data_IF_105780530700
#
_entry.id   IF_105780530700
#
_cell.length_a   1.000
_cell.length_b   1.000
_cell.length_c   1.000
_cell.angle_alpha   90.00
_cell.angle_beta   90.00
_cell.angle_gamma   90.00
#
_symmetry.space_group_name_H-M   'P 1'
#
loop_
_entity.id
_entity.type
_entity.pdbx_description
1 polymer ?
#
# COMPACT_ATOMS: atom_id res chain seq x y z
N UNK A 1 28.78 7.29 12.73
CA UNK A 1 28.87 6.18 11.89
C UNK A 1 27.09 6.30 11.27
N UNK A 2 26.83 7.32 11.10
CA UNK A 2 25.68 7.42 10.36
C UNK A 2 25.99 7.57 8.72
N UNK A 3 27.18 8.01 8.40
CA UNK A 3 27.96 8.64 7.06
C UNK A 3 28.29 6.98 6.38
N UNK A 4 28.49 6.21 6.83
CA UNK A 4 28.72 4.99 6.18
C UNK A 4 27.64 3.97 5.67
N UNK A 5 26.26 4.27 6.21
CA UNK A 5 25.18 3.36 5.65
C UNK A 5 24.43 4.32 4.86
N UNK A 6 24.70 5.90 4.57
CA UNK A 6 23.99 6.27 3.57
C UNK A 6 24.87 5.94 1.98
N UNK A 7 25.92 5.81 2.01
CA UNK A 7 26.97 5.24 0.78
C UNK A 7 27.02 4.17 0.67
N UNK A 8 26.15 3.04 1.60
CA UNK A 8 25.94 1.44 0.84
C UNK A 8 24.68 1.53 0.22
N UNK A 9 23.47 2.05 0.95
CA UNK A 9 22.68 2.35 0.70
C UNK A 9 22.21 2.74 -0.62
N UNK A 10 23.40 4.15 -1.43
CA UNK A 10 23.54 4.54 -2.99
C UNK A 10 24.15 3.93 -3.55
N UNK A 11 24.74 2.47 -3.46
CA UNK A 11 25.06 1.68 -4.32
C UNK A 11 24.23 0.48 -4.47
N UNK A 12 23.19 0.19 -3.42
CA UNK A 12 22.15 -1.33 -4.16
C UNK A 12 21.03 -1.09 -4.74
N UNK A 13 21.05 0.37 -5.35
CA UNK A 13 19.74 0.37 -6.01
C UNK A 13 20.10 0.39 -7.48
N UNK A 14 19.46 -1.05 -8.23
CA UNK A 14 19.71 -1.36 -9.24
C UNK A 14 20.20 -0.54 -10.48
N UNK A 15 21.12 -0.79 -11.08
CA UNK A 15 22.34 0.02 -12.12
C UNK A 15 20.94 0.04 -13.54
N UNK A 16 19.92 -0.21 -13.47
CA UNK A 16 18.93 -0.39 -14.75
C UNK A 16 18.22 1.11 -15.15
N UNK A 17 18.21 1.76 -14.03
CA UNK A 17 17.28 3.35 -14.19
C UNK A 17 18.21 4.58 -14.20
N UNK A 18 19.28 4.75 -14.83
CA UNK A 18 19.98 5.39 -14.94
C UNK A 18 19.79 6.76 -15.48
N UNK A 19 18.68 6.81 -16.66
CA UNK A 19 18.29 7.65 -17.17
C UNK A 19 16.88 8.02 -17.02
N UNK A 20 16.43 9.29 -17.61
CA UNK A 20 15.12 9.41 -17.48
C UNK A 20 13.95 8.89 -18.79
N UNK A 21 14.96 8.28 -19.80
CA UNK A 21 14.73 7.65 -21.21
C UNK A 21 14.47 6.04 -20.46
N UNK A 22 15.17 5.41 -20.16
CA UNK A 22 15.30 3.90 -19.34
C UNK A 22 13.35 3.62 -18.05
N UNK A 23 13.64 5.25 -17.50
CA UNK A 23 12.30 5.06 -16.72
C UNK A 23 11.00 5.29 -17.83
N UNK A 24 10.82 5.99 -18.51
CA UNK A 24 9.77 5.90 -19.35
C UNK A 24 9.31 5.16 -20.64
N UNK A 25 10.38 4.62 -21.03
CA UNK A 25 10.23 2.81 -21.50
C UNK A 25 9.74 1.91 -20.15
N UNK A 26 10.36 2.03 -19.68
CA UNK A 26 9.98 1.10 -18.14
C UNK A 26 8.31 1.53 -18.49
N UNK A 27 7.98 2.52 -17.86
CA UNK A 27 6.09 3.30 -17.68
C UNK A 27 5.22 2.35 -18.73
N UNK A 28 5.92 2.79 -20.10
CA UNK A 28 5.74 2.47 -21.42
C UNK A 28 5.22 1.10 -21.63
N UNK A 29 6.11 0.10 -21.53
CA UNK A 29 5.88 -1.18 -21.30
C UNK A 29 5.10 -1.94 -20.70
N UNK A 30 4.88 -0.78 -19.35
CA UNK A 30 3.55 -1.37 -18.50
C UNK A 30 2.42 -0.84 -18.34
N UNK A 31 2.38 0.26 -19.21
CA UNK A 31 0.82 0.63 -19.55
C UNK A 31 0.35 0.00 -20.95
N UNK A 32 1.29 -0.38 -21.43
CA UNK A 32 0.90 -0.49 -22.64
C UNK A 32 1.58 -1.97 -23.22
N UNK A 33 1.51 -3.33 -22.42
CA UNK A 33 1.79 -4.12 -23.23
C UNK A 33 2.02 -4.78 -24.16
N UNK A 34 0.79 -4.31 -24.68
CA UNK A 34 0.56 -5.04 -26.46
C UNK A 34 0.58 -3.49 -27.22
N UNK A 35 0.88 -2.75 -26.76
CA UNK A 35 1.09 -1.90 -27.91
C UNK A 35 -0.07 -0.78 -27.52
N UNK A 36 0.44 0.62 -28.01
CA UNK A 36 -0.58 1.88 -27.46
C UNK A 36 -1.87 1.59 -27.95
N UNK A 37 -2.91 2.18 -27.19
CA UNK A 37 -4.40 1.74 -27.26
C UNK A 37 -4.82 3.66 -27.17
N UNK A 38 -5.35 4.25 -28.14
CA UNK A 38 -5.40 5.58 -27.74
C UNK A 38 -6.94 5.38 -26.54
N UNK A 39 -6.67 6.61 -25.37
CA UNK A 39 -7.96 6.62 -24.56
C UNK A 39 -8.60 7.25 -25.04
N UNK A 40 -8.95 7.79 -26.22
CA UNK A 40 -10.25 8.78 -26.86
C UNK A 40 -11.08 7.36 -27.67
N UNK A 41 -10.09 6.59 -28.73
CA UNK A 41 -11.15 6.07 -29.31
C UNK A 41 -10.31 4.79 -29.69
N UNK A 42 -10.01 4.19 -28.42
CA UNK A 42 -9.16 2.83 -28.72
C UNK A 42 -8.27 2.59 -29.93
N UNK A 43 -7.92 3.23 -30.75
CA UNK A 43 -7.31 3.20 -31.99
C UNK A 43 -5.71 2.72 -31.76
N UNK A 44 -5.52 1.71 -32.28
CA UNK A 44 -3.80 1.10 -31.85
C UNK A 44 -3.04 1.94 -32.43
N UNK A 45 -2.70 2.29 -33.68
CA UNK A 45 -1.96 3.12 -34.65
C UNK A 45 -1.71 4.30 -34.35
N UNK A 46 -0.45 4.71 -34.27
CA UNK A 46 0.20 5.90 -33.36
C UNK A 46 1.72 6.35 -34.21
N UNK A 47 1.56 7.54 -33.97
CA UNK A 47 3.21 8.23 -34.00
C UNK A 47 3.43 8.73 -32.71
N UNK A 48 4.77 8.45 -32.46
CA UNK A 48 5.52 8.46 -31.43
C UNK A 48 6.26 10.37 -31.50
N UNK A 49 5.92 11.11 -31.07
CA UNK A 49 6.44 12.32 -30.64
C UNK A 49 7.47 12.51 -30.17
N UNK A 50 9.06 12.01 -30.04
CA UNK A 50 10.07 12.16 -29.27
C UNK A 50 10.64 13.68 -28.95
N UNK A 51 10.20 14.78 -29.47
CA UNK A 51 10.50 16.10 -29.70
C UNK A 51 10.37 16.71 -28.11
N UNK A 52 9.86 15.79 -27.67
CA UNK A 52 9.86 16.69 -26.09
C UNK A 52 10.69 16.03 -25.20
N UNK A 53 11.35 16.16 -24.11
CA UNK A 53 11.62 15.59 -22.48
C UNK A 53 10.92 14.60 -22.23
N UNK A 54 9.35 14.14 -22.70
CA UNK A 54 8.89 13.10 -22.20
C UNK A 54 7.94 12.57 -23.64
N UNK A 55 8.18 11.80 -24.30
CA UNK A 55 7.19 11.30 -25.84
C UNK A 55 6.14 11.39 -25.18
N UNK A 56 5.82 11.76 -26.33
CA UNK A 56 3.72 11.69 -26.83
C UNK A 56 3.81 10.52 -27.57
N UNK A 57 2.28 9.88 -27.56
CA UNK A 57 1.45 9.29 -28.35
C UNK A 57 0.49 9.80 -29.15
N UNK A 58 0.56 10.41 -30.75
CA UNK A 58 -0.63 10.51 -31.23
C UNK A 58 -1.29 9.63 -32.42
N UNK A 59 -2.22 9.60 -31.88
CA UNK A 59 -3.13 8.73 -32.59
C UNK A 59 -3.51 9.04 -33.80
N UNK A 60 -3.24 8.05 -34.95
CA UNK A 60 -3.74 8.04 -35.99
C UNK A 60 -4.88 8.41 -36.35
N UNK A 61 -6.45 7.92 -35.54
CA UNK A 61 -7.25 8.50 -36.20
C UNK A 61 -7.71 9.97 -35.80
N UNK A 62 -7.80 9.83 -34.47
CA UNK A 62 -8.40 11.46 -33.79
C UNK A 62 -7.68 12.15 -33.55
N UNK A 63 -5.87 12.30 -33.58
CA UNK A 63 -5.53 13.45 -33.49
C UNK A 63 -4.47 13.34 -31.93
N UNK A 64 -4.93 12.69 -31.27
CA UNK A 64 -5.01 12.69 -29.87
C UNK A 64 -3.64 12.42 -29.39
N UNK A 65 -3.27 13.44 -28.54
CA UNK A 65 -1.49 13.35 -28.38
C UNK A 65 -1.74 12.60 -26.61
N UNK A 66 -1.29 11.47 -26.46
CA UNK A 66 -1.68 10.46 -25.12
C UNK A 66 0.10 10.53 -24.26
N UNK A 67 0.09 11.19 -23.36
CA UNK A 67 1.14 11.05 -22.69
C UNK A 67 1.40 9.32 -21.96
N UNK A 68 2.24 9.05 -21.77
CA UNK A 68 2.21 7.55 -21.02
C UNK A 68 2.32 8.11 -19.38
N UNK A 69 2.57 9.28 -19.15
CA UNK A 69 2.32 9.36 -17.17
C UNK A 69 0.51 9.33 -17.74
N UNK A 70 -0.07 9.90 -18.09
CA UNK A 70 -1.99 10.42 -17.94
C UNK A 70 -2.13 8.87 -17.26
N UNK A 71 -2.77 8.95 -16.15
CA UNK A 71 -3.61 7.90 -15.22
C UNK A 71 -2.97 7.49 -14.63
N UNK A 72 -1.51 7.70 -13.96
CA UNK A 72 -0.47 6.61 -13.62
C UNK A 72 -0.18 7.58 -12.21
N UNK A 73 0.17 7.35 -11.29
CA UNK A 73 0.60 7.77 -9.81
C UNK A 73 1.99 9.01 -10.17
N UNK A 74 2.66 8.97 -11.56
CA UNK A 74 3.30 9.83 -12.28
C UNK A 74 2.42 11.00 -12.70
N UNK A 75 1.52 11.06 -13.43
CA UNK A 75 0.70 11.96 -13.63
C UNK A 75 1.06 13.57 -13.35
N UNK A 76 1.08 14.19 -14.03
CA UNK A 76 1.74 15.98 -13.58
C UNK A 76 2.69 16.19 -12.63
N UNK A 77 3.62 15.10 -12.66
CA UNK A 77 4.77 15.53 -11.93
C UNK A 77 5.92 15.99 -12.64
N UNK A 78 6.59 17.13 -11.82
CA UNK A 78 7.29 17.97 -12.18
C UNK A 78 9.13 17.20 -11.86
N UNK A 79 9.13 16.29 -11.26
CA UNK A 79 9.92 15.52 -10.53
C UNK A 79 10.60 14.39 -11.86
N UNK A 80 12.06 14.57 -11.66
CA UNK A 80 12.77 13.57 -12.65
C UNK A 80 12.69 12.22 -12.16
N UNK A 81 11.86 11.53 -13.44
CA UNK A 81 11.36 10.08 -13.13
C UNK A 81 12.08 8.50 -12.23
N UNK A 82 13.53 9.09 -12.81
CA UNK A 82 14.67 8.15 -12.29
C UNK A 82 14.41 8.76 -10.30
N UNK A 83 14.15 9.65 -9.94
CA UNK A 83 13.97 10.21 -8.24
C UNK A 83 12.64 9.23 -7.66
N UNK A 84 11.67 9.17 -8.78
CA UNK A 84 10.49 8.28 -8.85
C UNK A 84 10.84 6.61 -8.56
N UNK A 85 11.89 6.39 -9.50
CA UNK A 85 12.36 4.79 -9.35
C UNK A 85 13.19 4.56 -8.65
N UNK A 86 13.99 5.52 -7.78
CA UNK A 86 14.72 4.85 -6.49
C UNK A 86 14.12 5.29 -5.34
N UNK A 87 12.72 6.00 -5.72
CA UNK A 87 11.87 6.03 -4.47
C UNK A 87 11.19 4.30 -4.20
N UNK A 88 10.81 3.93 -5.11
CA UNK A 88 10.01 2.73 -5.73
C UNK A 88 10.71 1.40 -5.28
N UNK A 89 12.58 1.41 -5.60
CA UNK A 89 13.27 0.90 -4.66
C UNK A 89 13.61 0.77 -3.54
N UNK A 90 13.73 2.04 -2.78
CA UNK A 90 13.60 2.30 -1.66
C UNK A 90 12.68 1.87 -0.35
N UNK A 91 11.40 1.84 -1.31
CA UNK A 91 10.29 1.62 -0.84
C UNK A 91 10.17 -0.07 -0.81
N UNK A 92 11.12 -0.17 -1.33
CA UNK A 92 11.02 -2.13 -1.25
C UNK A 92 12.57 -2.51 -0.77
N UNK A 93 12.55 -1.66 0.30
CA UNK A 93 13.25 -2.40 1.45
C UNK A 93 12.86 -3.44 2.59
N UNK A 94 13.09 -4.27 3.55
CA UNK A 94 12.88 -4.92 4.31
C UNK A 94 12.15 -4.03 5.16
N UNK A 95 12.05 -3.50 5.35
CA UNK A 95 11.25 -2.47 6.42
C UNK A 95 10.83 -0.62 5.92
N UNK A 96 11.09 -0.95 4.60
CA UNK A 96 10.49 0.05 4.11
C UNK A 96 11.46 1.22 4.28
N UNK A 97 10.95 2.48 3.91
CA UNK A 97 11.60 3.98 4.51
C UNK A 97 11.01 4.86 4.92
N UNK A 98 11.06 5.95 5.47
CA UNK A 98 10.79 7.29 6.14
C UNK A 98 10.92 8.30 5.18
N UNK A 99 9.94 8.79 5.30
CA UNK A 99 9.95 10.36 4.54
C UNK A 99 10.83 11.14 4.98
N UNK A 100 11.50 10.99 6.52
CA UNK A 100 12.70 11.58 6.55
C UNK A 100 14.43 11.30 5.41
N UNK A 101 14.14 10.00 5.45
CA UNK A 101 15.41 9.16 5.10
C UNK A 101 15.01 9.27 3.16
N UNK A 102 14.38 9.23 3.06
CA UNK A 102 14.12 9.03 1.39
C UNK A 102 14.02 10.51 0.85
N UNK A 103 13.53 11.55 1.62
CA UNK A 103 13.94 13.32 1.52
C UNK A 103 15.91 13.41 0.89
N UNK A 104 16.35 12.95 2.13
CA UNK A 104 17.48 12.86 2.06
C UNK A 104 18.53 11.92 1.04
N UNK A 105 18.25 10.88 0.81
CA UNK A 105 18.74 10.03 -0.48
C UNK A 105 18.25 10.06 -1.45
N UNK A 106 17.33 11.25 -1.80
CA UNK A 106 16.94 10.96 -3.20
C UNK A 106 17.12 12.82 -3.62
N UNK A 107 17.34 13.54 -2.63
CA UNK A 107 17.45 14.94 -2.83
C UNK A 107 16.14 15.84 -2.84
N UNK A 108 15.28 15.85 -2.22
CA UNK A 108 14.32 16.35 -2.37
C UNK A 108 13.33 16.92 -0.68
N UNK A 109 12.36 17.94 -0.74
CA UNK A 109 11.93 18.09 0.32
C UNK A 109 11.28 17.15 1.09
N UNK A 110 11.19 17.02 2.62
CA UNK A 110 10.80 16.14 3.10
C UNK A 110 9.15 16.75 2.78
N UNK A 111 8.32 17.07 2.24
CA UNK A 111 6.89 17.40 1.96
C UNK A 111 7.14 16.96 0.42
N UNK A 112 7.82 16.78 -0.58
CA UNK A 112 7.84 16.09 -1.33
C UNK A 112 8.44 14.56 -1.40
N UNK A 113 8.92 14.00 -0.67
CA UNK A 113 9.13 12.62 -0.03
C UNK A 113 7.59 12.09 0.81
N UNK A 114 7.63 12.85 1.37
CA UNK A 114 6.02 12.36 2.24
C UNK A 114 4.88 12.44 1.10
N UNK A 115 4.87 12.78 -0.09
CA UNK A 115 3.68 12.93 -0.77
C UNK A 115 3.98 11.48 -1.96
N UNK A 116 5.24 11.88 -2.20
CA UNK A 116 6.00 10.56 -2.93
C UNK A 116 5.46 9.30 -2.58
N UNK A 117 5.86 8.56 -1.05
CA UNK A 117 5.57 7.65 -0.51
C UNK A 117 3.76 6.88 0.10
N UNK A 118 3.12 8.85 0.30
CA UNK A 118 1.55 8.34 0.34
C UNK A 118 1.14 8.11 -0.84
N UNK A 119 1.37 8.62 -2.32
CA UNK A 119 0.78 7.87 -3.51
C UNK A 119 0.91 6.55 -3.53
N UNK A 120 2.68 5.80 -3.56
CA UNK A 120 2.76 4.50 -3.58
C UNK A 120 1.53 3.89 -2.37
N UNK A 121 1.37 4.32 -1.18
CA UNK A 121 0.94 3.62 0.09
C UNK A 121 -1.16 4.02 -0.51
N UNK A 122 -1.25 4.32 -1.29
CA UNK A 122 -2.99 4.56 -1.63
C UNK A 122 -2.88 3.63 -2.76
N UNK A 123 -1.67 3.54 -3.74
CA UNK A 123 -1.73 2.60 -5.07
C UNK A 123 -1.75 0.73 -4.45
N UNK A 124 -1.09 0.75 -3.03
CA UNK A 124 -0.93 -0.41 -2.77
C UNK A 124 -2.34 -1.06 -2.06
N UNK A 125 -3.13 0.01 -1.20
CA UNK A 125 -4.28 0.23 -0.77
C UNK A 125 -5.50 -0.05 -1.97
N UNK A 126 -5.26 0.62 -2.92
CA UNK A 126 -6.47 0.38 -4.27
C UNK A 126 -5.94 -1.18 -4.52
N UNK A 127 -4.83 -1.05 -5.29
CA UNK A 127 -4.60 -2.81 -5.53
C UNK A 127 -4.95 -4.11 -5.06
N UNK A 128 -4.56 -3.67 -3.56
CA UNK A 128 -4.86 -4.70 -2.12
C UNK A 128 -6.47 -4.94 -2.22
N UNK A 129 -6.95 -3.75 -2.20
CA UNK A 129 -8.76 -3.83 -2.21
C UNK A 129 -9.28 -4.77 -3.35
N UNK A 130 -8.80 -4.99 -4.25
CA UNK A 130 -9.24 -5.38 -5.47
C UNK A 130 -8.66 -6.85 -5.42
N UNK A 131 -7.61 -7.40 -4.68
CA UNK A 131 -7.30 -8.59 -4.37
C UNK A 131 -7.99 -9.25 -3.18
N UNK A 132 -8.93 -9.93 -3.11
CA UNK A 132 -9.60 -10.97 -1.84
C UNK A 132 -9.01 -12.39 -1.59
N UNK A 133 -9.26 -12.07 -0.13
CA UNK A 133 -8.50 -13.53 0.28
C UNK A 133 -9.24 -14.54 -0.69
N UNK A 134 -9.01 -15.54 -1.08
CA UNK A 134 -9.14 -17.00 -1.15
C UNK A 134 -9.00 -18.43 -0.61
N UNK A 135 -9.68 -19.21 -1.07
CA UNK A 135 -8.79 -20.87 -0.54
C UNK A 135 -9.55 -21.06 1.29
N UNK A 136 -8.23 -21.28 1.99
CA UNK A 136 -8.42 -21.44 3.67
C UNK A 136 -8.17 -20.28 4.09
N UNK A 137 -9.24 -19.41 4.44
CA UNK A 137 -8.97 -18.50 5.07
C UNK A 137 -9.19 -18.49 6.73
N UNK A 138 -8.27 -17.85 7.66
CA UNK A 138 -8.13 -17.58 8.84
C UNK A 138 -8.69 -16.08 9.26
N UNK A 139 -9.35 -15.47 10.18
CA UNK A 139 -9.65 -14.25 10.90
C UNK A 139 -9.56 -14.00 11.77
N UNK A 140 -8.71 -13.15 12.36
CA UNK A 140 -8.57 -12.81 14.04
C UNK A 140 -8.95 -11.51 13.92
N UNK A 141 -9.23 -11.11 15.19
CA UNK A 141 -9.73 -10.01 16.29
C UNK A 141 -8.18 -9.59 16.93
N UNK A 142 -7.49 -8.85 16.71
CA UNK A 142 -6.42 -8.18 17.52
C UNK A 142 -6.07 -7.03 17.80
N UNK A 143 -4.97 -6.72 18.59
CA UNK A 143 -4.85 -5.27 19.07
C UNK A 143 -3.02 -4.79 18.05
N UNK A 144 -3.28 -3.88 17.85
CA UNK A 144 -2.19 -3.39 17.11
C UNK A 144 -1.64 -2.54 18.51
N UNK A 145 -0.16 -2.42 17.63
CA UNK A 145 0.32 -2.05 19.20
C UNK A 145 0.18 -2.53 20.57
N UNK A 146 -0.37 -3.76 21.03
CA UNK A 146 -0.42 -4.27 22.19
C UNK A 146 0.90 -4.81 22.29
N UNK A 147 1.36 -4.12 23.74
CA UNK A 147 2.88 -4.63 24.32
C UNK A 147 1.88 -5.98 25.52
N UNK A 148 2.37 -6.78 25.17
CA UNK A 148 2.19 -8.23 25.88
C UNK A 148 2.81 -8.09 27.20
N UNK A 149 3.93 -6.61 27.87
CA UNK A 149 4.71 -6.60 29.18
C UNK A 149 3.89 -5.51 29.71
N UNK A 150 3.07 -4.96 28.87
CA UNK A 150 2.54 -4.41 29.72
C UNK A 150 1.26 -4.45 29.91
N UNK A 151 0.61 -4.91 31.27
CA UNK A 151 -0.38 -5.95 31.83
C UNK A 151 -1.91 -4.91 31.72
N UNK A 152 -1.56 -3.83 32.60
CA UNK A 152 -2.91 -2.84 31.92
C UNK A 152 -3.59 -2.02 30.72
N UNK A 153 -4.88 -2.04 30.74
CA UNK A 153 -5.36 -1.69 29.56
C UNK A 153 -5.06 0.15 29.33
N UNK A 154 -5.26 0.79 30.65
CA UNK A 154 -4.12 1.90 31.30
C UNK A 154 -2.58 2.30 30.46
N UNK A 155 -1.76 1.00 30.53
CA UNK A 155 -0.49 1.34 30.37
C UNK A 155 -0.55 0.59 28.60
N UNK A 156 -1.40 0.92 28.14
CA UNK A 156 -1.57 0.21 26.34
C UNK A 156 -2.10 1.71 25.70
N UNK A 157 -2.01 3.29 25.70
CA UNK A 157 -2.42 4.38 25.12
C UNK A 157 -2.29 4.34 23.79
N UNK A 158 -1.34 3.19 23.01
CA UNK A 158 -1.43 3.15 21.62
C UNK A 158 -2.44 1.95 21.02
N UNK A 159 -2.72 1.44 21.89
CA UNK A 159 -3.32 -0.13 21.60
C UNK A 159 -4.70 0.61 20.60
N UNK A 160 -4.95 0.16 19.57
CA UNK A 160 -5.85 -0.21 18.45
C UNK A 160 -6.25 -1.55 17.92
N UNK A 161 -7.62 -1.72 18.18
CA UNK A 161 -8.42 -2.77 17.61
C UNK A 161 -8.16 -2.78 15.91
N UNK A 162 -7.94 -4.25 15.47
CA UNK A 162 -7.80 -4.92 14.32
C UNK A 162 -8.10 -6.12 14.24
N UNK A 163 -8.61 -6.12 13.07
CA UNK A 163 -9.10 -7.55 12.07
C UNK A 163 -7.95 -7.86 11.09
N UNK A 164 -7.68 -8.92 11.44
CA UNK A 164 -6.89 -9.08 10.68
C UNK A 164 -7.22 -10.60 9.80
N UNK A 165 -6.86 -10.74 8.72
CA UNK A 165 -7.08 -12.46 7.68
C UNK A 165 -6.04 -12.60 6.84
N UNK A 166 -6.10 -13.89 6.70
CA UNK A 166 -5.09 -14.92 6.11
C UNK A 166 -5.80 -15.63 5.13
N UNK A 167 -5.32 -16.12 3.87
CA UNK A 167 -5.38 -16.84 3.36
C UNK A 167 -3.87 -17.99 3.36
N UNK A 168 -4.10 -19.22 3.87
CA UNK A 168 -3.50 -20.45 4.62
C UNK A 168 -2.85 -21.27 3.63
N UNK A 169 -1.13 -21.49 3.79
CA UNK A 169 -0.85 -22.40 3.02
C UNK A 169 -1.03 -24.22 3.33
N UNK A 170 -1.34 -24.97 2.49
CA UNK A 170 -1.04 -25.96 3.08
C UNK A 170 -0.56 -26.74 4.15
N UNK A 171 0.56 -26.20 4.57
CA UNK A 171 1.46 -26.53 6.27
C UNK A 171 0.54 -25.59 7.69
N UNK A 172 -0.27 -24.68 6.73
CA UNK A 172 -0.68 -23.50 8.13
C UNK A 172 0.03 -22.65 8.39
N UNK A 173 0.94 -21.63 7.38
CA UNK A 173 1.59 -20.78 7.27
C UNK A 173 0.74 -19.76 6.94
N UNK A 174 0.70 -18.27 7.10
CA UNK A 174 0.22 -17.12 6.10
C UNK A 174 0.63 -17.03 4.64
N UNK A 175 -0.46 -17.32 3.83
CA UNK A 175 0.53 -16.98 2.33
C UNK A 175 0.29 -15.23 2.38
N UNK A 176 -0.95 -15.33 2.31
CA UNK A 176 -1.21 -13.40 2.07
C UNK A 176 -2.03 -13.31 3.24
N UNK A 177 -1.70 -11.80 3.49
CA UNK A 177 -2.04 -11.43 4.53
C UNK A 177 -3.18 -10.02 4.81
N UNK A 178 -3.95 -9.77 5.08
CA UNK A 178 -4.95 -8.29 5.38
C UNK A 178 -4.85 -8.19 6.75
N UNK A 179 -4.39 -6.45 6.91
CA UNK A 179 -4.79 -6.02 7.74
C UNK A 179 -5.84 -4.80 8.25
N UNK A 180 -7.36 -4.51 8.61
CA UNK A 180 -8.07 -3.23 8.70
C UNK A 180 -7.97 -3.05 9.82
N UNK A 181 -8.11 -1.85 10.44
CA UNK A 181 -8.15 -0.82 11.59
C UNK A 181 -9.61 -0.53 11.80
N UNK A 182 -10.05 -0.98 12.83
CA UNK A 182 -11.62 -1.25 13.47
C UNK A 182 -12.11 0.40 13.64
N UNK A 183 -10.83 0.85 14.31
CA UNK A 183 -11.29 2.39 15.23
C UNK A 183 -10.24 3.51 14.78
N UNK A 184 -11.05 4.73 15.20
CA UNK A 184 -10.13 5.92 14.57
C UNK A 184 -9.75 6.71 16.23
N UNK A 185 -9.78 5.42 17.50
CA UNK A 185 -9.62 5.86 18.71
C UNK A 185 -8.52 4.96 19.27
N UNK A 186 -8.00 5.68 19.81
CA UNK A 186 -6.84 5.10 20.99
C UNK A 186 -7.01 4.42 22.49
N UNK A 187 -7.07 3.31 22.75
CA UNK A 187 -6.81 3.02 24.05
C UNK A 187 -7.84 2.81 24.66
N UNK A 188 -8.94 2.81 24.12
CA UNK A 188 -10.25 2.35 24.98
C UNK A 188 -10.59 0.88 25.57
N UNK A 189 -9.74 0.34 24.95
CA UNK A 189 -9.62 -1.27 25.50
C UNK A 189 -10.94 -1.93 25.00
N UNK A 190 -11.07 -1.03 23.59
CA UNK A 190 -12.24 -1.88 22.47
C UNK A 190 -11.58 -2.70 21.33
N UNK A 191 -12.15 -3.70 21.16
CA UNK A 191 -12.13 -5.11 20.78
C UNK A 191 -12.76 -4.80 19.32
N UNK A 192 -12.19 -5.54 18.39
CA UNK A 192 -13.14 -5.90 17.28
C UNK A 192 -14.45 -6.38 17.48
N UNK A 193 -16.35 -6.69 17.22
CA UNK A 193 -16.76 -6.84 17.58
C UNK A 193 -17.22 -8.07 16.18
N UNK A 194 -18.55 -9.10 16.32
CA UNK A 194 -18.54 -9.71 15.81
C UNK A 194 -19.21 -9.10 14.33
N UNK A 195 -19.27 -7.81 13.91
CA UNK A 195 -19.83 -6.69 12.77
C UNK A 195 -19.13 -6.70 12.08
N UNK A 196 -17.92 -6.53 13.30
CA UNK A 196 -16.65 -5.76 12.26
C UNK A 196 -15.69 -7.28 11.71
N UNK A 197 -15.63 -7.96 12.23
CA UNK A 197 -15.36 -9.35 11.61
C UNK A 197 -16.33 -9.57 10.17
N UNK A 198 -17.43 -9.49 10.77
CA UNK A 198 -18.24 -9.95 9.04
C UNK A 198 -18.08 -8.94 8.38
N UNK A 199 -17.95 -7.57 8.84
CA UNK A 199 -17.26 -6.38 7.58
C UNK A 199 -16.22 -6.41 6.80
N UNK A 200 -15.23 -7.26 7.34
CA UNK A 200 -13.76 -7.58 7.37
C UNK A 200 -13.96 -9.00 5.96
N UNK A 201 -14.89 -9.69 6.29
CA UNK A 201 -15.09 -11.06 5.79
C UNK A 201 -15.79 -10.64 4.22
N UNK A 202 -16.79 -9.90 4.30
CA UNK A 202 -17.33 -9.34 2.89
C UNK A 202 -16.53 -8.71 2.12
N UNK A 203 -15.80 -7.50 2.36
CA UNK A 203 -14.90 -6.31 2.31
C UNK A 203 -13.74 -7.38 1.22
N UNK A 204 -13.32 -8.39 2.21
CA UNK A 204 -12.11 -8.88 2.00
C UNK A 204 -11.62 -10.01 1.20
N UNK A 205 -12.81 -11.09 1.98
CA UNK A 205 -12.71 -12.48 1.33
C UNK A 205 -13.42 -12.85 0.15
N UNK A 206 -13.28 -13.43 -0.69
CA UNK A 206 -14.27 -13.81 -2.24
C UNK A 206 -15.01 -15.44 -1.13
N UNK A 207 -15.68 -15.11 -0.53
CA UNK A 207 -16.85 -15.81 0.54
C UNK A 207 -17.03 -17.44 -0.25
N UNK A 208 -17.71 -17.40 -2.21
CA UNK A 208 -18.05 -18.21 -2.80
C UNK A 208 -17.00 -19.49 -2.49
N UNK A 209 -15.41 -18.95 -2.72
CA UNK A 209 -14.29 -19.71 -3.38
C UNK A 209 -13.51 -20.39 -2.03
N UNK A 210 -14.17 -19.66 -1.35
CA UNK A 210 -13.27 -20.00 0.07
C UNK A 210 -13.81 -20.76 1.42
N UNK A 211 -13.28 -21.03 2.11
CA UNK A 211 -13.31 -22.00 3.55
C UNK A 211 -13.04 -21.11 5.07
N UNK A 212 -13.52 -20.12 5.07
CA UNK A 212 -13.47 -19.03 6.30
C UNK A 212 -14.02 -19.78 7.86
N UNK A 213 -12.93 -19.42 8.90
CA UNK A 213 -12.71 -19.57 10.01
C UNK A 213 -12.58 -18.87 10.41
N UNK A 214 -13.66 -18.06 11.59
CA UNK A 214 -12.88 -16.45 12.31
C UNK A 214 -12.72 -17.23 14.12
N UNK A 215 -11.88 -16.43 14.22
CA UNK A 215 -11.36 -16.35 15.70
C UNK A 215 -11.73 -15.45 16.67
N UNK A 216 -12.75 -14.74 17.10
CA UNK A 216 -13.23 -13.59 17.81
C UNK A 216 -12.54 -13.48 19.34
N UNK A 217 -11.84 -14.79 19.97
CA UNK A 217 -11.62 -14.83 21.23
C UNK A 217 -10.32 -14.53 21.37
N UNK A 218 -9.53 -13.54 22.06
CA UNK A 218 -8.11 -13.64 21.94
C UNK A 218 -7.49 -14.51 22.70
N UNK A 219 -7.66 -15.69 23.52
CA UNK A 219 -7.56 -17.10 23.54
C UNK A 219 -7.03 -18.48 22.96
N UNK A 220 -8.00 -17.95 21.53
CA UNK A 220 -8.64 -18.86 20.48
C UNK A 220 -7.73 -18.51 18.85
N UNK A 221 -7.20 -17.58 19.31
CA UNK A 221 -6.42 -16.75 18.14
C UNK A 221 -5.91 -17.71 17.21
N UNK A 222 -5.97 -17.51 15.81
CA UNK A 222 -4.70 -18.24 15.16
C UNK A 222 -3.40 -17.88 15.73
N UNK A 223 -2.39 -18.22 15.97
CA UNK A 223 -1.06 -18.02 16.23
C UNK A 223 -0.27 -17.59 15.04
N UNK A 224 -0.12 -18.29 13.61
CA UNK A 224 0.85 -17.51 13.48
C UNK A 224 0.08 -15.49 12.83
N UNK A 225 -1.17 -15.82 12.27
CA UNK A 225 -1.52 -14.39 12.12
C UNK A 225 -1.60 -13.58 13.32
N UNK A 226 -1.45 -13.69 14.32
CA UNK A 226 -1.03 -12.92 15.44
C UNK A 226 0.53 -12.49 15.25
N UNK A 227 1.54 -13.69 15.20
CA UNK A 227 2.82 -13.42 14.78
C UNK A 227 3.28 -12.16 14.00
N UNK A 228 2.47 -12.24 12.88
CA UNK A 228 1.99 -11.26 11.89
C UNK A 228 1.75 -9.64 12.28
N UNK A 229 0.46 -10.12 12.88
CA UNK A 229 0.09 -8.29 13.48
C UNK A 229 1.21 -7.73 14.42
N UNK A 230 2.11 -8.64 14.81
CA UNK A 230 2.99 -8.36 15.86
C UNK A 230 4.47 -7.81 15.00
N UNK A 231 4.33 -8.60 14.29
CA UNK A 231 5.58 -7.88 13.12
C UNK A 231 5.30 -6.76 12.70
N UNK A 232 4.33 -6.64 12.14
CA UNK A 232 3.67 -5.44 11.68
C UNK A 232 4.11 -4.50 12.55
N UNK A 233 3.73 -4.47 13.62
CA UNK A 233 3.65 -3.35 14.80
C UNK A 233 5.45 -3.46 14.93
N UNK A 234 6.41 -4.50 15.27
CA UNK A 234 7.83 -4.17 15.21
C UNK A 234 8.07 -3.17 14.03
N UNK A 235 7.64 -3.94 13.10
CA UNK A 235 8.61 -2.89 11.66
C UNK A 235 8.14 -1.93 11.72
N UNK A 236 6.74 -1.23 12.00
CA UNK A 236 6.44 -0.04 11.62
C UNK A 236 7.14 0.97 12.79
N UNK A 237 7.42 0.53 13.71
CA UNK A 237 7.55 1.08 15.03
C UNK A 237 9.00 1.15 14.94
N UNK A 238 9.78 0.22 13.92
CA UNK A 238 11.40 0.39 13.67
C UNK A 238 11.76 1.48 12.77
N UNK A 239 10.87 1.65 11.49
CA UNK A 239 10.86 2.80 10.84
C UNK A 239 10.78 3.42 10.55
N UNK A 240 9.44 4.02 11.82
CA UNK A 240 8.69 5.26 11.37
C UNK A 240 8.31 5.61 12.78
N UNK A 241 8.81 5.10 13.92
CA UNK A 241 9.10 5.47 15.33
C UNK A 241 7.26 6.03 16.11
N UNK A 242 6.84 6.64 15.58
CA UNK A 242 5.54 7.20 16.03
C UNK A 242 4.82 7.71 14.55
N UNK A 243 3.66 6.57 14.56
CA UNK A 243 2.72 6.71 13.42
C UNK A 243 1.45 7.67 13.64
N UNK A 244 0.76 8.81 12.92
CA UNK A 244 -0.47 8.84 14.23
C UNK A 244 -1.94 8.24 13.36
N UNK A 245 -2.91 7.72 13.89
CA UNK A 245 -4.42 6.89 13.40
C UNK A 245 -4.38 7.59 11.93
N UNK A 246 -4.68 8.62 11.30
CA UNK A 246 -5.24 9.19 9.91
C UNK A 246 -4.47 8.51 8.77
N UNK A 247 -2.97 7.59 8.94
CA UNK A 247 -2.73 7.24 8.13
C UNK A 247 -2.21 5.44 8.67
N UNK A 248 -2.63 5.01 9.44
CA UNK A 248 -2.14 4.06 10.19
C UNK A 248 -2.60 3.08 9.27
N UNK A 249 -3.75 2.74 8.57
CA UNK A 249 -4.30 1.66 7.54
C UNK A 249 -3.54 1.83 6.48
N UNK A 250 -2.86 2.72 5.31
CA UNK A 250 -1.90 2.91 4.47
C UNK A 250 -0.57 2.24 4.81
N UNK A 251 0.01 2.38 5.98
CA UNK A 251 1.16 1.93 6.40
C UNK A 251 0.72 0.53 6.93
N UNK A 252 -0.13 -0.31 7.23
CA UNK A 252 -0.79 -1.68 7.40
C UNK A 252 -0.73 -1.64 5.73
N UNK A 253 -1.38 -1.55 5.21
CA UNK A 253 -1.34 -2.00 3.56
C UNK A 253 -0.11 -2.30 3.01
N UNK A 254 1.09 -1.30 3.19
CA UNK A 254 2.32 -1.05 2.65
C UNK A 254 3.17 -2.36 3.42
N UNK A 255 2.96 -2.73 5.05
CA UNK A 255 3.45 -3.24 5.50
C UNK A 255 3.17 -5.33 4.61
N UNK A 256 1.71 -5.41 4.64
CA UNK A 256 1.12 -6.44 3.93
C UNK A 256 1.89 -6.65 2.41
N UNK A 257 1.39 -5.89 1.50
CA UNK A 257 1.77 -5.81 0.29
C UNK A 257 3.21 -6.27 0.45
N UNK A 258 4.46 -5.30 0.94
CA UNK A 258 5.41 -5.67 1.05
C UNK A 258 5.98 -6.95 1.46
N UNK A 259 5.68 -7.62 2.41
CA UNK A 259 5.19 -8.61 2.97
C UNK A 259 4.86 -10.23 1.66
N UNK A 260 4.09 -9.70 1.40
CA UNK A 260 3.41 -10.38 -0.07
C UNK A 260 3.96 -10.95 -0.79
N UNK A 261 5.04 -9.32 -1.78
CA UNK A 261 5.94 -9.38 -2.65
C UNK A 261 7.03 -10.01 -2.25
N UNK A 262 7.56 -10.24 -1.08
CA UNK A 262 9.18 -11.10 -0.87
C UNK A 262 8.46 -12.19 -0.72
N UNK A 263 7.52 -13.12 -0.57
CA UNK A 263 7.01 -14.08 -0.14
C UNK A 263 6.86 -14.66 -1.24
N UNK A 264 6.59 -14.15 -2.38
CA UNK A 264 5.35 -14.49 -3.63
C UNK A 264 6.72 -14.79 -4.94
N UNK A 265 7.45 -13.74 -4.80
CA UNK A 265 8.49 -13.42 -6.19
C UNK A 265 10.20 -13.22 -5.92
N UNK A 266 10.62 -13.06 -6.77
CA UNK A 266 11.95 -12.71 -6.83
C UNK A 266 12.44 -11.00 -6.46
N UNK A 267 13.61 -10.57 -7.06
CA UNK A 267 13.48 -8.94 -6.46
C UNK A 267 13.36 -8.57 -7.64
N UNK A 268 13.14 -9.10 -8.88
CA UNK A 268 12.98 -8.72 -10.23
C UNK A 268 11.58 -8.00 -10.52
N UNK A 269 11.24 -9.30 -10.25
CA UNK A 269 9.61 -9.53 -10.09
C UNK A 269 8.88 -8.38 -8.87
N UNK A 270 9.41 -8.34 -7.90
CA UNK A 270 8.79 -7.30 -6.62
C UNK A 270 8.88 -5.96 -7.33
N UNK A 271 9.72 -5.84 -8.15
CA UNK A 271 10.01 -4.33 -8.67
C UNK A 271 9.30 -4.15 -9.37
N UNK A 272 8.63 -4.97 -10.93
CA UNK A 272 8.13 -5.56 -11.75
C UNK A 272 6.19 -5.34 -11.22
N UNK A 273 6.28 -5.70 -10.46
CA UNK A 273 4.96 -5.72 -9.47
C UNK A 273 4.28 -4.35 -9.09
N UNK A 274 5.58 -4.41 -8.06
CA UNK A 274 5.24 -2.68 -7.69
C UNK A 274 4.87 -1.31 -9.15
N UNK A 275 5.76 -1.42 -9.73
CA UNK A 275 5.47 -0.65 -10.97
C UNK A 275 4.44 -0.41 -11.06
N UNK A 276 4.26 -2.01 -11.85
CA UNK A 276 2.90 -2.26 -12.65
C UNK A 276 1.39 -1.72 -11.80
N UNK A 277 1.68 -1.64 -10.18
CA UNK A 277 0.52 -1.34 -9.76
C UNK A 277 0.69 0.56 -9.44
N UNK A 278 1.67 0.83 -9.53
CA UNK A 278 1.98 2.71 -9.79
C UNK A 278 2.02 2.87 -10.61
N UNK A 279 1.84 2.03 -11.91
CA UNK A 279 1.13 2.71 -13.56
C UNK A 279 -0.63 2.43 -13.55
N UNK A 280 -1.36 1.14 -12.55
CA UNK A 280 -2.58 0.98 -13.22
C UNK A 280 -3.33 1.89 -12.22
N UNK A 281 -2.88 2.50 -11.32
CA UNK A 281 -3.98 3.52 -10.15
C UNK A 281 -3.61 5.07 -10.63
N UNK A 282 -4.41 5.96 -10.77
CA UNK A 282 -4.37 7.16 -11.10
C UNK A 282 -3.81 7.63 -9.63
N UNK A 283 -3.41 8.87 -9.81
CA UNK A 283 -2.60 9.73 -9.03
C UNK A 283 -3.79 10.20 -8.25
N UNK A 284 -3.46 10.08 -7.04
CA UNK A 284 -4.60 10.75 -5.51
C UNK A 284 -3.87 12.43 -5.83
N UNK A 285 -4.88 13.04 -5.48
CA UNK A 285 -4.50 14.25 -5.39
C UNK A 285 -3.98 14.80 -3.92
N UNK A 286 -3.66 15.72 -3.68
CA UNK A 286 -2.97 16.22 -2.28
C UNK A 286 -4.08 16.72 -1.52
N UNK A 287 -5.61 17.06 -1.53
CA UNK A 287 -6.07 17.69 -1.07
C UNK A 287 -7.23 16.40 -0.31
N UNK A 288 -7.54 15.54 -1.61
CA UNK A 288 -8.06 14.19 -1.45
C UNK A 288 -6.93 12.85 -0.17
N UNK A 289 -5.48 12.72 -0.57
CA UNK A 289 -4.82 12.56 0.71
C UNK A 289 -5.03 13.14 2.31
N UNK A 290 -5.03 14.16 2.28
CA UNK A 290 -5.39 14.67 4.04
C UNK A 290 -6.50 14.85 3.93
N UNK A 291 -7.66 14.71 3.14
CA UNK A 291 -8.96 14.37 3.53
C UNK A 291 -8.60 13.60 4.42
N UNK A 292 -9.46 13.76 5.99
CA UNK A 292 -9.96 12.91 7.30
C UNK A 292 -10.62 11.56 6.01
N UNK A 293 -10.75 10.38 6.28
CA UNK A 293 -11.51 9.58 6.16
C UNK A 293 -12.37 9.22 6.93
N UNK A 294 -13.58 9.87 7.07
CA UNK A 294 -14.57 9.59 7.91
C UNK A 294 -15.11 8.33 7.65
N UNK A 295 -14.76 7.00 8.17
CA UNK A 295 -15.30 6.42 7.93
C UNK A 295 -16.83 5.99 8.78
N UNK A 296 -17.15 5.36 7.59
CA UNK A 296 -18.81 5.72 7.21
C UNK A 296 -19.52 5.03 8.26
N UNK A 297 -19.16 5.29 9.59
CA UNK A 297 -19.84 3.96 10.78
C UNK A 297 -20.27 4.78 11.77
N UNK A 298 -20.56 6.35 11.73
CA UNK A 298 -21.12 6.95 13.03
C UNK A 298 -22.49 7.58 12.25
N UNK A 299 -23.34 7.56 11.50
CA UNK A 299 -24.45 7.82 11.68
C UNK A 299 -25.80 6.66 12.47
N UNK A 300 -25.34 7.20 13.94
CA UNK A 300 -26.44 7.04 14.80
C UNK A 300 -27.79 7.29 14.20
N UNK A 301 -28.93 6.56 13.64
CA UNK A 301 -29.97 7.19 13.87
C UNK A 301 -30.46 8.03 15.06
N UNK A 302 -30.38 9.03 14.81
CA UNK A 302 -31.46 10.49 16.19
C UNK A 302 -33.05 9.50 15.98
N UNK A 303 -33.26 8.46 16.75
CA UNK A 303 -34.92 8.25 16.60
C UNK A 303 -35.32 9.32 17.60
N UNK A 304 -35.90 10.35 17.20
CA UNK A 304 -37.13 11.06 17.05
C UNK A 304 -37.96 11.03 18.52
N UNK A 305 -38.24 10.98 19.23
CA UNK A 305 -38.86 9.89 20.11
C UNK A 305 -40.07 11.60 20.21
N UNK A 306 -40.64 11.49 19.74
CA UNK A 306 -42.21 12.26 19.57
C UNK A 306 -43.38 10.92 20.14
N UNK A 307 -43.70 11.17 21.43
CA UNK A 307 -44.82 11.34 22.61
C UNK A 307 -44.36 11.56 23.79
#
# INVERSE_FOLDING_TARGET
MEFGMNTELFQTVSSRFQSEADCIEAIIAMKWPHGFVCPRCAYTEYTRLSSRRLPLFECGKCGYQASPLVGTIFERTHLPLVKWFRALELFLLPDGISALRLSQVIEVTYKTAWLMLHKIRHTLGECDARELLSGDVKVNCDQYAYDSLRYHPAAQPYATPVVAGCTVTEFGEPERVKIQLISDTRGDGQRANKHDVAAFIHKHVDVPTSTVQSYPLAFRLYLPLRKEVRAAWTSLKRTYVALGLTHLQAYLNEYTVRRDLRMSFSEEEMRQNLLQMCVSIPAIPYRQLIKRHQNAHHQKPYFAAAA
#
